data_IF_675550242950
#
_entry.id   IF_675550242950
#
_cell.length_a   1.000
_cell.length_b   1.000
_cell.length_c   1.000
_cell.angle_alpha   90.00
_cell.angle_beta   90.00
_cell.angle_gamma   90.00
#
_symmetry.space_group_name_H-M   'P 1'
#
loop_
_entity.id
_entity.type
_entity.pdbx_description
1 polymer ?
#
# COMPACT_ATOMS: atom_id res chain seq x y z
N UNK A 1 -6.35 11.89 20.79
CA UNK A 1 -6.91 12.21 19.87
C UNK A 1 -6.97 11.00 18.46
N UNK A 2 -7.87 11.29 17.98
CA UNK A 2 -8.23 10.12 16.62
C UNK A 2 -8.23 11.13 15.33
N UNK A 3 -7.61 10.21 14.69
CA UNK A 3 -7.59 10.82 13.01
C UNK A 3 -8.63 10.06 12.09
N UNK A 4 -9.27 10.58 11.46
CA UNK A 4 -9.87 10.03 10.17
C UNK A 4 -9.06 9.93 8.92
N UNK A 5 -8.64 8.87 8.22
CA UNK A 5 -7.87 8.99 7.45
C UNK A 5 -8.31 7.42 6.14
N UNK A 6 -8.12 7.96 4.91
CA UNK A 6 -8.57 6.96 3.78
C UNK A 6 -6.71 6.56 3.70
N UNK A 7 -7.08 4.91 3.55
CA UNK A 7 -5.59 4.48 3.15
C UNK A 7 -5.96 3.52 1.74
N UNK A 8 -4.75 3.91 0.89
CA UNK A 8 -5.52 3.15 -0.44
C UNK A 8 -3.87 2.38 -0.72
N UNK A 9 -4.35 1.19 -1.38
CA UNK A 9 -3.73 -0.08 -1.83
C UNK A 9 -3.90 -0.13 -3.40
N UNK A 10 -3.18 -0.44 -3.76
CA UNK A 10 -2.84 -1.13 -5.02
C UNK A 10 -1.60 -1.67 -5.69
N UNK A 11 -2.11 -3.24 -5.71
CA UNK A 11 -1.52 -4.26 -5.36
C UNK A 11 -0.74 -4.69 -7.00
N UNK A 12 0.53 -5.44 -6.92
CA UNK A 12 0.66 -6.53 -8.02
C UNK A 12 -0.11 -7.55 -8.91
N UNK A 13 -1.38 -7.99 -8.01
CA UNK A 13 -2.32 -8.69 -8.22
C UNK A 13 -2.96 -7.29 -9.81
N UNK A 14 -3.33 -6.61 -9.51
CA UNK A 14 -3.83 -5.73 -10.13
C UNK A 14 -5.60 -5.89 -10.38
N UNK A 15 -5.85 -6.29 -9.30
CA UNK A 15 -7.68 -6.70 -8.67
C UNK A 15 -8.24 -5.66 -8.74
N UNK A 16 -7.75 -4.49 -8.09
CA UNK A 16 -8.47 -3.33 -7.81
C UNK A 16 -7.48 -2.40 -6.95
N UNK A 17 -8.21 -0.66 -6.63
CA UNK A 17 -7.34 -0.07 -5.57
C UNK A 17 -8.56 -0.24 -4.89
N UNK A 18 -8.11 -0.62 -3.40
CA UNK A 18 -8.36 -0.70 -2.64
C UNK A 18 -8.13 0.55 -1.50
N UNK A 19 -9.78 0.71 -0.85
CA UNK A 19 -9.70 2.31 -0.48
C UNK A 19 -10.85 1.61 1.11
N UNK A 20 -9.91 1.98 2.68
CA UNK A 20 -10.27 1.99 3.38
C UNK A 20 -10.75 3.59 4.34
N UNK A 21 -11.92 3.38 4.74
CA UNK A 21 -12.02 4.75 5.52
C UNK A 21 -11.82 3.90 7.09
N UNK A 22 -10.74 4.73 7.73
CA UNK A 22 -10.87 4.65 8.97
C UNK A 22 -10.45 5.30 10.27
N UNK A 23 -11.22 5.39 11.13
CA UNK A 23 -10.85 5.64 12.27
C UNK A 23 -9.55 5.39 13.57
N UNK A 24 -8.24 6.30 13.71
CA UNK A 24 -6.97 5.81 13.91
C UNK A 24 -7.13 6.94 15.55
N UNK A 25 -6.76 5.89 16.60
CA UNK A 25 -6.71 6.33 17.79
C UNK A 25 -5.55 5.93 18.69
N UNK A 26 -4.49 6.18 19.86
CA UNK A 26 -3.73 5.97 20.27
C UNK A 26 -2.34 5.94 19.41
N UNK A 27 -1.38 5.68 20.16
CA UNK A 27 0.09 5.53 20.09
C UNK A 27 0.69 3.96 19.76
N UNK A 28 1.83 4.28 19.34
CA UNK A 28 2.34 2.39 19.58
C UNK A 28 1.34 1.03 19.95
N UNK A 29 1.46 0.77 20.76
CA UNK A 29 0.99 -0.55 21.21
C UNK A 29 -0.05 0.14 21.80
N UNK A 30 -0.92 1.20 21.80
CA UNK A 30 -1.95 1.27 22.33
C UNK A 30 -2.99 1.57 20.84
N UNK A 31 -2.32 1.99 19.96
CA UNK A 31 -3.09 2.50 19.02
C UNK A 31 -4.28 1.22 18.38
N UNK A 32 -5.20 1.78 18.01
CA UNK A 32 -6.63 1.28 17.66
C UNK A 32 -7.13 1.61 16.49
N UNK A 33 -7.04 0.99 15.61
CA UNK A 33 -7.96 1.42 14.28
C UNK A 33 -9.59 0.62 14.31
N UNK A 34 -10.31 1.56 13.84
CA UNK A 34 -11.64 1.19 13.95
C UNK A 34 -11.84 1.26 11.88
N UNK A 35 -12.27 0.15 11.20
CA UNK A 35 -12.64 0.50 10.24
C UNK A 35 -14.19 1.12 10.07
N UNK A 36 -14.32 2.14 8.99
CA UNK A 36 -15.66 2.46 8.80
C UNK A 36 -16.14 1.50 7.81
N UNK A 37 -15.31 2.32 6.94
CA UNK A 37 -16.15 1.68 5.31
C UNK A 37 -15.11 1.24 4.54
N UNK A 38 -15.28 0.24 3.74
CA UNK A 38 -13.87 -0.42 2.45
C UNK A 38 -14.76 -0.34 0.90
N UNK A 39 -13.98 -0.42 0.17
CA UNK A 39 -14.08 -0.79 -1.24
C UNK A 39 -12.74 -1.22 -1.73
N UNK A 40 -13.27 -1.72 -2.52
CA UNK A 40 -12.12 -2.00 -3.94
C UNK A 40 -12.62 -1.67 -5.12
N UNK A 41 -11.68 -0.61 -5.80
CA UNK A 41 -12.44 0.04 -7.20
C UNK A 41 -12.20 -1.03 -8.03
N UNK A 42 -12.56 -1.37 -9.01
CA UNK A 42 -11.81 -1.44 -10.00
C UNK A 42 -10.97 -0.64 -10.96
N UNK A 43 -9.99 -1.32 -11.38
CA UNK A 43 -9.01 -0.89 -12.14
C UNK A 43 -9.65 -1.21 -13.64
N UNK A 44 -9.81 0.03 -14.41
CA UNK A 44 -10.21 0.15 -16.12
C UNK A 44 -8.88 -1.17 -17.22
N UNK A 45 -9.37 -2.07 -17.71
CA UNK A 45 -8.70 -2.65 -18.65
C UNK A 45 -7.34 -2.34 -19.11
N UNK A 46 -7.69 -1.12 -20.06
CA UNK A 46 -6.59 -0.29 -20.20
C UNK A 46 -5.52 0.15 -19.40
N UNK A 47 -5.61 0.69 -18.55
CA UNK A 47 -5.04 0.93 -17.23
C UNK A 47 -4.10 -0.05 -16.58
N UNK A 48 -4.62 -1.23 -16.77
CA UNK A 48 -3.75 -2.76 -16.27
C UNK A 48 -3.20 -3.14 -17.07
N UNK A 49 -3.31 -2.84 -18.19
CA UNK A 49 -2.24 -3.05 -19.26
C UNK A 49 -1.34 -2.38 -19.84
N UNK A 50 -1.68 -0.62 -19.68
CA UNK A 50 -0.92 0.18 -19.43
C UNK A 50 0.53 0.10 -18.03
N UNK A 51 -0.06 -0.61 -16.99
CA UNK A 51 0.73 -1.05 -15.58
C UNK A 51 1.30 -2.14 -15.77
N UNK A 52 1.03 -3.25 -16.56
CA UNK A 52 1.64 -4.37 -17.16
C UNK A 52 3.09 -3.80 -18.04
N UNK A 53 2.68 -3.16 -18.98
CA UNK A 53 3.98 -2.73 -19.87
C UNK A 53 4.99 -1.75 -19.40
N UNK A 54 4.43 -0.76 -18.35
CA UNK A 54 5.43 -0.01 -17.15
C UNK A 54 6.57 -0.85 -16.22
N UNK A 55 5.96 -2.53 -16.50
CA UNK A 55 6.58 -3.28 -15.50
C UNK A 55 7.77 -4.21 -16.02
N UNK A 56 7.83 -3.98 -17.68
CA UNK A 56 8.51 -4.83 -18.83
C UNK A 56 9.53 -3.72 -19.21
N UNK A 57 10.54 -3.83 -19.25
CA UNK A 57 11.80 -2.55 -19.48
C UNK A 57 11.76 -2.50 -20.91
N UNK A 58 11.38 -3.75 -21.85
CA UNK A 58 11.42 -3.57 -23.35
C UNK A 58 9.83 -2.75 -24.00
N UNK A 59 9.15 -3.02 -23.33
CA UNK A 59 7.78 -2.20 -23.66
C UNK A 59 6.91 -0.94 -22.73
N UNK A 60 8.10 -0.75 -21.43
CA UNK A 60 7.73 0.54 -21.09
C UNK A 60 8.93 1.98 -21.77
N UNK A 61 8.19 2.97 -21.67
CA UNK A 61 8.82 4.28 -21.93
C UNK A 61 8.73 5.41 -20.64
N UNK A 62 9.59 6.42 -20.59
CA UNK A 62 9.33 7.47 -19.61
C UNK A 62 7.90 8.54 -19.97
N UNK A 63 7.17 8.29 -20.96
CA UNK A 63 5.99 9.49 -21.50
C UNK A 63 4.69 8.54 -21.07
N UNK A 64 5.28 6.85 -21.36
CA UNK A 64 4.01 6.22 -20.27
C UNK A 64 4.08 6.33 -19.31
N UNK A 65 4.81 6.05 -18.40
CA UNK A 65 4.98 6.30 -17.16
C UNK A 65 4.90 7.54 -16.59
N UNK A 66 5.19 8.75 -16.90
CA UNK A 66 4.75 10.11 -16.56
C UNK A 66 2.90 9.92 -16.95
N UNK A 67 2.34 9.73 -17.93
CA UNK A 67 1.15 9.75 -18.26
C UNK A 67 0.30 8.77 -17.48
N UNK A 68 0.56 7.77 -17.00
CA UNK A 68 0.13 6.26 -16.08
C UNK A 68 0.07 7.01 -14.79
N UNK A 69 1.41 7.21 -14.16
CA UNK A 69 0.95 8.10 -12.49
C UNK A 69 0.20 9.00 -13.25
N UNK A 70 -0.48 9.92 -13.48
CA UNK A 70 -1.66 10.97 -13.33
C UNK A 70 -2.35 9.89 -13.45
N UNK A 71 -3.02 9.17 -14.62
CA UNK A 71 -3.88 8.53 -14.45
C UNK A 71 -4.37 7.91 -13.15
N UNK A 72 -3.54 7.22 -12.96
CA UNK A 72 -3.41 6.23 -11.36
C UNK A 72 -4.33 7.65 -10.37
N UNK A 73 -2.98 8.93 -10.31
CA UNK A 73 -3.56 10.02 -9.11
C UNK A 73 -5.53 9.80 -9.62
N UNK A 74 -5.90 10.06 -10.72
CA UNK A 74 -7.35 10.62 -10.35
C UNK A 74 -7.88 8.74 -10.45
N UNK A 75 -7.64 7.92 -10.42
CA UNK A 75 -8.16 6.79 -10.32
C UNK A 75 -8.42 6.56 -8.68
N UNK A 76 -6.99 6.80 -8.41
CA UNK A 76 -7.03 6.70 -6.64
C UNK A 76 -7.99 7.85 -5.98
N UNK A 77 -8.24 9.11 -6.27
CA UNK A 77 -8.93 10.38 -5.91
C UNK A 77 -10.34 9.61 -5.71
N UNK A 78 -10.96 8.89 -7.52
CA UNK A 78 -11.69 8.71 -7.14
C UNK A 78 -12.36 7.66 -6.33
N UNK A 79 -11.48 6.66 -5.60
CA UNK A 79 -11.48 5.72 -4.83
C UNK A 79 -11.46 6.20 -3.65
N UNK A 80 -10.77 7.07 -3.07
CA UNK A 80 -11.35 8.29 -2.04
C UNK A 80 -12.89 8.42 -1.90
N UNK A 81 -13.09 9.47 -3.30
CA UNK A 81 -14.32 9.78 -3.13
C UNK A 81 -15.45 9.00 -3.21
N UNK A 82 -15.48 7.38 -3.55
CA UNK A 82 -16.22 6.16 -3.53
C UNK A 82 -16.53 5.97 -1.60
N UNK A 83 -15.45 5.58 -1.37
CA UNK A 83 -15.30 4.86 -0.34
C UNK A 83 -16.13 6.10 1.07
N UNK A 84 -15.77 7.33 0.88
CA UNK A 84 -16.35 8.62 2.24
C UNK A 84 -18.17 8.66 1.65
N UNK A 85 -18.30 8.45 0.29
CA UNK A 85 -19.52 8.15 -0.01
C UNK A 85 -20.25 6.98 0.15
N UNK A 86 -19.67 6.07 -0.23
CA UNK A 86 -20.35 4.72 0.95
C UNK A 86 -20.70 4.72 2.04
N UNK A 87 -19.57 5.40 2.98
CA UNK A 87 -19.62 5.12 4.92
C UNK A 87 -20.83 6.66 5.26
N UNK A 88 -20.96 7.56 3.58
CA UNK A 88 -21.66 8.86 4.35
C UNK A 88 -20.74 10.00 5.10
N UNK A 89 -19.61 9.71 4.82
CA UNK A 89 -18.89 10.81 5.52
C UNK A 89 -18.02 11.78 4.71
N UNK A 90 -18.31 12.88 5.10
CA UNK A 90 -18.17 13.98 4.47
C UNK A 90 -16.65 14.26 4.30
N UNK A 91 -16.17 14.13 3.22
CA UNK A 91 -14.30 14.46 2.72
C UNK A 91 -13.68 15.41 3.54
N UNK A 92 -14.00 16.44 3.55
CA UNK A 92 -13.78 17.59 4.05
C UNK A 92 -13.32 17.33 5.73
N UNK A 93 -13.70 16.42 6.19
CA UNK A 93 -13.54 15.60 7.95
C UNK A 93 -12.60 14.82 7.68
N UNK A 94 -11.68 14.38 6.61
CA UNK A 94 -10.49 13.54 6.84
C UNK A 94 -9.06 14.13 7.10
N UNK A 95 -8.38 14.12 7.97
CA UNK A 95 -7.57 14.25 8.58
C UNK A 95 -5.91 14.30 7.62
N UNK A 96 -6.16 13.04 6.46
CA UNK A 96 -5.14 13.19 5.23
C UNK A 96 -5.83 11.54 4.47
N UNK A 97 -4.98 11.31 3.77
CA UNK A 97 -5.33 10.38 3.09
C UNK A 97 -3.38 9.70 3.11
N UNK A 98 -3.67 8.45 3.21
CA UNK A 98 -2.22 7.52 2.68
C UNK A 98 -2.34 6.74 1.40
N UNK A 99 -1.76 7.32 0.76
CA UNK A 99 -1.55 6.55 -0.60
C UNK A 99 0.04 5.27 -0.37
N UNK A 100 -0.32 4.28 -0.72
CA UNK A 100 1.11 3.33 -1.35
C UNK A 100 1.51 3.13 -2.88
N UNK A 101 0.36 4.23 -3.52
CA UNK A 101 1.05 3.73 -5.01
C UNK A 101 0.69 2.54 -5.60
N UNK A 102 1.31 2.55 -6.65
CA UNK A 102 1.23 1.01 -7.63
C UNK A 102 2.65 0.79 -7.60
N UNK A 103 3.00 0.08 -7.24
CA UNK A 103 4.69 -0.65 -7.73
C UNK A 103 4.72 -0.80 -9.01
N UNK A 104 6.10 -0.15 -9.85
CA UNK A 104 6.13 -0.25 -11.05
C UNK A 104 7.99 -1.01 -10.80
N UNK A 105 8.73 -0.69 -10.29
CA UNK A 105 9.88 -0.93 -10.46
C UNK A 105 10.63 -0.97 -8.77
N UNK A 106 11.31 -2.28 -8.62
CA UNK A 106 11.51 -2.17 -6.97
C UNK A 106 13.09 -2.73 -7.16
N UNK A 107 13.80 -1.76 -6.36
CA UNK A 107 15.60 -2.72 -6.43
C UNK A 107 15.88 -2.47 -5.04
N UNK A 108 15.78 -3.81 -4.00
CA UNK A 108 15.99 -3.64 -3.07
C UNK A 108 17.43 -2.98 -2.79
N UNK A 109 18.30 -3.24 -3.30
CA UNK A 109 20.19 -3.87 -3.13
C UNK A 109 20.18 -3.30 -4.54
N UNK A 110 21.63 -2.38 -4.24
CA UNK A 110 21.69 -1.66 -5.32
C UNK A 110 22.90 -2.81 -6.21
N UNK A 111 22.78 -2.75 -7.81
CA UNK A 111 23.48 -4.13 -8.26
C UNK A 111 23.54 -3.64 -9.66
N UNK A 112 24.91 -4.01 -10.45
CA UNK A 112 25.30 -3.11 -11.56
C UNK A 112 25.54 -1.55 -10.96
N UNK A 113 25.02 -0.80 -12.19
CA UNK A 113 25.17 0.52 -12.21
C UNK A 113 23.72 1.35 -11.22
N UNK A 114 23.16 0.62 -10.68
CA UNK A 114 21.67 1.03 -9.81
C UNK A 114 21.60 0.87 -9.00
N UNK A 115 21.02 1.93 -7.72
CA UNK A 115 21.25 2.26 -6.60
C UNK A 115 20.09 1.26 -6.03
N UNK A 116 19.71 1.22 -5.10
CA UNK A 116 18.79 1.08 -3.83
C UNK A 116 17.94 2.30 -4.42
N UNK A 117 16.63 1.20 -4.61
CA UNK A 117 15.47 2.31 -5.40
C UNK A 117 14.18 1.47 -5.63
N UNK A 118 13.12 2.52 -5.43
CA UNK A 118 11.58 1.96 -5.71
C UNK A 118 10.92 2.54 -6.36
N UNK A 119 9.79 2.51 -7.20
CA UNK A 119 9.08 3.76 -7.85
C UNK A 119 7.46 2.72 -7.94
N UNK A 120 6.94 3.42 -6.92
CA UNK A 120 5.28 3.59 -6.66
C UNK A 120 5.09 4.94 -7.63
N UNK A 121 3.80 4.59 -8.64
CA UNK A 121 3.40 6.09 -9.12
C UNK A 121 1.76 6.07 -8.73
N UNK A 122 1.43 6.85 -9.31
CA UNK A 122 -0.28 7.48 -8.44
C UNK A 122 0.31 8.84 -7.95
N UNK A 123 0.30 9.86 -8.81
CA UNK A 123 0.38 11.26 -8.24
C UNK A 123 -0.30 11.53 -7.11
N UNK A 124 0.26 11.81 -5.52
CA UNK A 124 -0.34 12.10 -4.95
C UNK A 124 -0.35 13.48 -4.62
N UNK A 125 -0.05 14.37 -5.52
CA UNK A 125 -0.64 16.22 -5.79
C UNK A 125 -2.14 15.55 -6.89
N UNK A 126 -2.14 14.65 -7.39
CA UNK A 126 -3.46 14.95 -8.07
C UNK A 126 -4.63 14.45 -6.82
N UNK A 127 -4.15 13.85 -6.28
CA UNK A 127 -4.88 12.71 -4.89
C UNK A 127 -5.57 14.51 -4.21
N UNK A 128 -4.81 14.99 -3.99
CA UNK A 128 -4.64 16.18 -3.14
C UNK A 128 -5.07 17.44 -3.45
N UNK A 129 -5.03 17.59 -4.77
CA UNK A 129 -5.59 18.39 -5.52
C UNK A 129 -7.17 18.17 -5.70
N UNK A 130 -7.90 17.01 -6.45
CA UNK A 130 -9.06 16.25 -6.43
C UNK A 130 -9.67 16.38 -5.20
N UNK A 131 -9.07 16.07 -4.06
CA UNK A 131 -10.01 15.49 -2.83
C UNK A 131 -9.52 16.42 -1.85
N UNK A 132 -9.15 17.80 -2.03
CA UNK A 132 -8.44 19.44 -0.95
C UNK A 132 -8.38 18.46 0.07
N UNK A 133 -8.07 17.32 0.00
CA UNK A 133 -6.95 16.65 1.40
C UNK A 133 -5.68 16.35 1.69
N UNK A 134 -5.02 16.53 2.73
CA UNK A 134 -3.33 15.79 2.91
C UNK A 134 -3.41 14.64 2.27
N UNK A 135 -2.17 14.21 1.36
CA UNK A 135 -1.77 13.08 1.30
C UNK A 135 -0.10 12.84 1.72
N UNK A 136 -0.28 11.37 2.18
CA UNK A 136 0.95 11.07 3.15
C UNK A 136 1.48 9.97 1.70
N UNK A 137 2.41 9.96 1.57
CA UNK A 137 3.19 8.73 0.41
C UNK A 137 3.92 8.26 0.08
N UNK A 138 5.06 7.55 -0.77
CA UNK A 138 6.53 7.16 -0.43
C UNK A 138 6.92 6.63 0.30
N UNK A 139 6.06 5.53 1.21
CA UNK A 139 6.36 4.93 2.17
C UNK A 139 7.84 3.97 1.96
N UNK A 140 7.60 3.60 0.68
CA UNK A 140 9.16 2.64 0.34
C UNK A 140 10.12 3.31 -0.54
N UNK A 141 9.93 4.68 -0.53
CA UNK A 141 11.23 5.09 -0.48
C UNK A 141 11.74 5.98 0.27
N UNK A 142 10.84 6.40 1.58
CA UNK A 142 11.44 6.66 2.89
C UNK A 142 12.18 5.71 3.41
N UNK A 143 12.09 4.47 3.09
CA UNK A 143 12.40 3.43 3.80
C UNK A 143 13.78 3.27 3.09
N UNK A 144 14.02 2.86 2.08
CA UNK A 144 15.07 3.05 1.10
C UNK A 144 16.32 4.13 1.57
N UNK A 145 15.71 5.69 1.92
CA UNK A 145 16.33 6.55 1.95
C UNK A 145 16.95 6.66 3.23
N UNK A 146 15.80 5.74 3.75
CA UNK A 146 16.94 6.00 5.28
C UNK A 146 17.91 4.36 5.76
N UNK A 147 18.29 3.51 5.08
CA UNK A 147 18.92 2.50 4.56
C UNK A 147 18.55 1.47 4.69
N UNK A 148 16.91 1.09 4.59
CA UNK A 148 16.28 -0.27 4.84
C UNK A 148 15.97 -0.71 2.97
N UNK A 149 15.52 -1.75 2.91
CA UNK A 149 14.69 -2.42 1.52
C UNK A 149 13.67 -2.13 1.19
N UNK A 150 12.93 -0.96 1.34
CA UNK A 150 11.88 -0.61 0.98
C UNK A 150 10.75 -1.62 1.08
N UNK A 151 10.54 -2.90 1.94
CA UNK A 151 9.84 -4.09 1.92
C UNK A 151 10.72 -4.93 2.83
N UNK A 152 9.67 -5.87 3.92
CA UNK A 152 8.50 -5.63 4.08
C UNK A 152 8.23 -4.61 5.08
N UNK A 153 7.02 -3.50 4.74
CA UNK A 153 6.80 -2.50 5.43
C UNK A 153 5.78 -3.13 6.94
N UNK A 154 4.88 -3.69 5.77
CA UNK A 154 3.67 -4.42 7.11
C UNK A 154 3.83 -4.97 8.34
N UNK A 155 5.29 -5.89 8.35
CA UNK A 155 4.97 -6.37 10.07
C UNK A 155 5.46 -5.70 10.88
N UNK A 156 5.49 -4.31 11.11
CA UNK A 156 5.85 -3.29 11.64
C UNK A 156 4.22 -2.68 12.53
N UNK A 157 3.22 -2.40 11.50
CA UNK A 157 1.67 -2.07 11.74
C UNK A 157 1.22 -3.72 12.61
N UNK A 158 1.41 -4.51 11.97
CA UNK A 158 1.31 -5.94 12.45
C UNK A 158 1.37 -6.60 13.74
N UNK A 159 2.79 -5.69 14.11
CA UNK A 159 3.21 -5.81 15.23
C UNK A 159 2.89 -4.63 16.43
N UNK A 160 2.07 -3.57 15.78
CA UNK A 160 1.40 -2.98 16.98
C UNK A 160 0.05 -3.33 17.03
N UNK A 161 -0.54 -3.60 16.30
CA UNK A 161 -2.21 -4.07 16.21
C UNK A 161 -2.68 -5.43 16.75
N UNK A 162 -1.62 -6.49 16.40
CA UNK A 162 -1.54 -7.77 16.86
C UNK A 162 -1.03 -8.53 17.82
N UNK A 163 -0.14 -7.71 18.52
CA UNK A 163 0.61 -8.80 19.31
C UNK A 163 0.37 -8.87 20.32
N UNK A 164 0.92 -9.82 21.41
CA UNK A 164 -0.34 -10.50 22.24
C UNK A 164 1.00 -10.73 23.43
N UNK A 165 0.33 -10.97 24.50
CA UNK A 165 1.57 -11.19 25.68
C UNK A 165 1.68 -13.10 25.54
N UNK A 166 0.30 -14.03 25.45
CA UNK A 166 -0.12 -14.95 25.61
C UNK A 166 0.42 -15.81 24.47
N UNK A 167 0.47 -15.54 23.26
CA UNK A 167 0.41 -16.39 21.98
C UNK A 167 1.14 -15.75 20.90
N UNK A 168 2.42 -17.06 20.05
CA UNK A 168 2.68 -16.50 19.07
C UNK A 168 1.74 -16.27 18.42
N UNK A 169 1.52 -15.34 17.16
CA UNK A 169 1.39 -15.51 15.82
C UNK A 169 1.54 -15.55 14.96
N UNK A 170 1.39 -16.11 14.01
CA UNK A 170 1.92 -16.16 12.30
C UNK A 170 0.94 -15.58 11.79
N UNK A 171 0.89 -14.52 10.77
CA UNK A 171 -0.12 -13.56 10.33
C UNK A 171 0.13 -13.80 8.57
N UNK A 172 -0.80 -15.31 8.05
CA UNK A 172 -0.26 -15.62 6.19
C UNK A 172 -0.98 -14.26 5.74
N UNK A 173 -0.15 -13.49 4.98
CA UNK A 173 -1.18 -12.54 3.79
C UNK A 173 -0.81 -13.80 2.40
N UNK A 174 -1.66 -13.99 1.79
CA UNK A 174 -1.96 -14.14 0.19
C UNK A 174 -2.42 -13.49 -0.73
N UNK A 175 -1.33 -12.44 -1.36
CA UNK A 175 -1.34 -12.16 -2.65
C UNK A 175 -0.86 -12.56 -3.38
N UNK A 176 -0.23 -12.08 -4.77
CA UNK A 176 0.33 -12.90 -5.94
C UNK A 176 1.26 -13.74 -5.50
N UNK A 177 2.34 -13.58 -4.38
CA UNK A 177 2.94 -13.95 -3.90
C UNK A 177 2.87 -14.05 -2.40
N UNK A 178 3.00 -15.16 -1.98
CA UNK A 178 2.13 -15.17 -0.03
C UNK A 178 3.49 -14.42 0.43
N UNK A 179 3.11 -14.37 2.02
CA UNK A 179 4.23 -14.01 3.34
C UNK A 179 3.81 -13.95 4.05
N UNK A 180 4.54 -14.15 5.49
CA UNK A 180 4.18 -14.35 6.61
C UNK A 180 4.65 -13.37 7.08
N UNK A 181 4.39 -12.81 8.76
CA UNK A 181 4.62 -12.33 9.36
C UNK A 181 4.78 -12.79 11.27
N UNK A 182 5.72 -13.53 11.21
CA UNK A 182 5.84 -13.89 12.90
C UNK A 182 6.17 -13.46 13.72
N UNK A 183 5.00 -13.12 14.80
CA UNK A 183 5.58 -12.17 16.26
C UNK A 183 5.21 -13.31 17.14
N UNK A 184 6.36 -13.19 18.13
CA UNK A 184 6.16 -14.17 19.39
C UNK A 184 5.63 -13.27 20.07
N UNK A 185 5.25 -14.26 21.45
CA UNK A 185 4.36 -14.27 22.70
C UNK A 185 5.25 -12.84 23.59
N UNK A 186 5.02 -11.41 23.80
CA UNK A 186 5.54 -10.78 24.75
C UNK A 186 6.82 -10.34 24.54
N UNK A 187 6.67 -10.42 22.49
CA UNK A 187 8.21 -9.92 21.76
C UNK A 187 8.65 -8.38 22.20
N UNK A 188 9.26 -8.09 21.37
CA UNK A 188 9.78 -6.43 20.91
C UNK A 188 9.45 -6.40 19.39
N UNK A 189 9.83 -5.37 18.63
CA UNK A 189 9.92 -5.04 17.68
C UNK A 189 10.91 -5.93 16.58
N UNK A 190 12.19 -5.48 17.33
CA UNK A 190 13.38 -6.42 16.85
C UNK A 190 13.13 -8.50 16.76
N UNK A 191 12.38 -8.70 17.21
CA UNK A 191 12.07 -9.99 17.51
C UNK A 191 10.93 -10.55 16.32
N UNK A 192 10.35 -9.62 16.15
CA UNK A 192 9.29 -9.86 14.63
C UNK A 192 10.27 -10.03 13.29
N UNK A 193 9.85 -11.31 12.55
CA UNK A 193 10.36 -11.32 11.45
C UNK A 193 9.25 -11.84 10.33
N UNK A 194 9.83 -11.49 9.41
CA UNK A 194 8.71 -11.64 7.71
C UNK A 194 9.72 -12.29 6.84
N UNK A 195 8.93 -13.33 6.46
CA UNK A 195 9.73 -13.92 4.90
C UNK A 195 8.41 -14.41 4.13
N UNK A 196 9.08 -14.34 2.63
CA UNK A 196 7.62 -14.61 0.97
C UNK A 196 7.68 -16.77 1.66
N UNK A 197 6.53 -16.63 1.81
CA UNK A 197 6.21 -18.23 1.58
C UNK A 197 5.90 -18.85 0.13
N UNK A 198 6.21 -18.75 -1.23
CA UNK A 198 6.25 -18.46 -2.20
C UNK A 198 4.90 -17.98 -2.88
N UNK A 199 4.98 -18.64 -4.05
CA UNK A 199 3.87 -18.07 -4.68
C UNK A 199 2.09 -18.47 -4.38
N UNK A 200 1.29 -17.31 -4.70
CA UNK A 200 0.23 -17.21 -3.60
C UNK A 200 -0.78 -17.49 -4.94
N UNK A 201 -1.67 -16.26 -5.04
CA UNK A 201 -2.79 -16.29 -6.29
C UNK A 201 -2.36 -16.37 -7.56
N UNK A 202 -1.24 -16.03 -7.83
CA UNK A 202 -0.34 -16.32 -8.85
C UNK A 202 -0.47 -17.74 -9.67
N UNK A 203 -0.20 -18.54 -8.77
CA UNK A 203 -0.83 -19.84 -9.22
C UNK A 203 -2.52 -19.93 -10.00
N UNK A 204 -2.87 -19.60 -8.29
CA UNK A 204 -4.66 -19.69 -8.78
C UNK A 204 -5.10 -18.67 -9.95
N UNK A 205 -4.47 -17.87 -10.33
CA UNK A 205 -5.14 -16.77 -11.67
C UNK A 205 -4.33 -17.46 -12.86
N UNK A 206 -3.65 -18.24 -12.69
CA UNK A 206 -2.77 -18.39 -13.73
C UNK A 206 -2.98 -19.83 -14.46
N UNK A 207 -4.15 -20.79 -13.58
CA UNK A 207 -5.17 -22.21 -14.17
C UNK A 207 -6.05 -21.87 -14.59
#
# INVERSE_FOLDING_TARGET
CSSDLVGLMSGTSLDGVDAVLAEISGNGRNTKVKQIEFITLEIPKDIKDEIRKCCIEEESSVDLICSLNFKLGYLFSKAVKSVCHKANFHIANLDFIASHGQTIFHIPRSYNNFVSSTLQIGEPAVIAYETNTKVISNFRVMDIAAGGEGAPLVPYSEFLLYSDNNKNLALQNIGGIGNITIIPKSCNIDDVFAFDTGPGNMIIDGV
#
